data_IF_238924419924
#
_entry.id   IF_238924419924
#
_cell.length_a   1.000
_cell.length_b   1.000
_cell.length_c   1.000
_cell.angle_alpha   90.00
_cell.angle_beta   90.00
_cell.angle_gamma   90.00
#
_symmetry.space_group_name_H-M   'P 1'
#
loop_
_entity.id
_entity.type
_entity.pdbx_description
1 polymer ?
#
# COMPACT_ATOMS: atom_id res chain seq x y z
N UNK A 1 13.40 13.49 -39.72
CA UNK A 1 12.87 12.38 -38.62
C UNK A 1 13.78 11.79 -38.73
N UNK A 2 15.33 11.43 -38.22
CA UNK A 2 16.16 10.34 -38.74
C UNK A 2 15.33 8.99 -38.07
N UNK A 3 14.14 7.90 -38.60
CA UNK A 3 14.30 6.73 -37.74
C UNK A 3 15.46 6.17 -37.63
N UNK A 4 15.51 5.94 -36.31
CA UNK A 4 16.89 5.05 -35.65
C UNK A 4 16.05 3.64 -35.47
N UNK A 5 17.24 3.09 -36.47
CA UNK A 5 16.56 1.61 -37.13
C UNK A 5 17.84 0.83 -36.33
N UNK A 6 17.36 0.42 -35.23
CA UNK A 6 17.79 -0.99 -34.74
C UNK A 6 17.84 -2.11 -35.27
N UNK A 7 19.00 -2.57 -35.79
CA UNK A 7 19.02 -4.08 -36.49
C UNK A 7 19.42 -4.80 -35.82
N UNK A 8 18.59 -5.89 -35.24
CA UNK A 8 18.55 -7.01 -34.74
C UNK A 8 19.38 -8.35 -36.03
N UNK A 9 20.32 -8.74 -34.95
CA UNK A 9 20.57 -10.12 -35.49
C UNK A 9 21.15 -10.63 -34.45
N UNK A 10 20.76 -12.30 -34.39
CA UNK A 10 20.83 -12.89 -33.68
C UNK A 10 19.97 -12.41 -32.19
N UNK A 11 21.05 -12.53 -31.16
CA UNK A 11 20.68 -11.87 -29.79
C UNK A 11 21.24 -10.60 -29.63
N UNK A 12 21.76 -9.43 -30.75
CA UNK A 12 22.18 -8.29 -30.82
C UNK A 12 21.27 -7.26 -31.50
N UNK A 13 21.39 -5.96 -30.89
CA UNK A 13 20.43 -4.87 -31.00
C UNK A 13 22.35 -3.80 -31.82
N UNK A 14 22.26 -3.58 -33.23
CA UNK A 14 23.18 -3.11 -33.74
C UNK A 14 22.74 -1.53 -34.41
N UNK A 15 23.27 -0.77 -33.53
CA UNK A 15 23.07 1.14 -34.43
C UNK A 15 24.49 1.75 -34.79
N UNK A 16 24.12 2.15 -35.55
CA UNK A 16 25.87 2.85 -36.07
C UNK A 16 25.33 4.95 -36.17
N UNK A 17 25.91 5.11 -35.22
CA UNK A 17 25.85 6.26 -35.07
C UNK A 17 27.21 7.38 -35.41
N UNK A 18 27.16 8.40 -36.05
CA UNK A 18 28.95 9.14 -35.59
C UNK A 18 29.70 8.24 -36.36
N UNK A 19 29.99 6.87 -37.00
CA UNK A 19 30.76 6.00 -36.73
C UNK A 19 31.49 5.00 -35.18
N UNK A 20 30.80 4.84 -34.66
CA UNK A 20 30.37 4.53 -33.99
C UNK A 20 29.05 3.45 -33.76
N UNK A 21 29.83 2.02 -33.65
CA UNK A 21 28.27 0.85 -33.40
C UNK A 21 28.64 0.70 -32.14
N UNK A 22 27.07 0.93 -31.48
CA UNK A 22 26.65 0.56 -30.30
C UNK A 22 25.58 -0.76 -31.01
N UNK A 23 26.30 -1.43 -29.59
CA UNK A 23 26.03 -3.20 -29.47
C UNK A 23 24.76 -3.26 -28.21
N UNK A 24 23.90 -3.85 -28.34
CA UNK A 24 22.48 -4.06 -27.37
C UNK A 24 22.55 -5.46 -26.97
N UNK A 25 23.60 -6.33 -26.10
CA UNK A 25 22.67 -7.74 -26.39
C UNK A 25 21.69 -7.96 -25.72
N UNK A 26 20.43 -8.41 -26.03
CA UNK A 26 19.48 -8.86 -24.87
C UNK A 26 19.68 -9.50 -24.48
N UNK A 27 20.77 -10.75 -24.09
CA UNK A 27 20.66 -11.45 -22.62
C UNK A 27 21.20 -11.10 -21.40
N UNK A 28 21.17 -9.54 -21.58
CA UNK A 28 21.74 -8.44 -20.03
C UNK A 28 20.25 -7.86 -19.93
N UNK A 29 19.13 -8.39 -20.36
CA UNK A 29 17.54 -7.95 -20.21
C UNK A 29 16.92 -9.16 -19.73
N UNK A 30 15.85 -8.47 -18.70
CA UNK A 30 14.86 -9.76 -18.11
C UNK A 30 14.21 -9.65 -19.79
N UNK A 31 13.55 -11.07 -20.24
CA UNK A 31 12.42 -11.49 -21.35
C UNK A 31 11.50 -10.44 -20.50
N UNK A 32 10.56 -10.65 -19.99
CA UNK A 32 9.49 -9.91 -19.42
C UNK A 32 9.46 -7.94 -19.97
N UNK A 33 10.74 -7.49 -19.47
CA UNK A 33 10.70 -6.11 -19.63
C UNK A 33 10.93 -5.34 -21.25
N UNK A 34 12.10 -6.47 -21.68
CA UNK A 34 12.75 -6.59 -23.01
C UNK A 34 11.58 -6.19 -24.27
N UNK A 35 10.51 -6.43 -24.61
CA UNK A 35 9.90 -6.01 -25.25
C UNK A 35 9.12 -4.15 -25.25
N UNK A 36 9.67 -3.56 -23.75
CA UNK A 36 9.09 -2.20 -23.60
C UNK A 36 10.01 -1.56 -23.39
N UNK A 37 11.47 -2.28 -24.30
CA UNK A 37 12.71 -1.08 -24.02
C UNK A 37 12.86 0.02 -25.08
N UNK A 38 12.21 -0.43 -26.15
CA UNK A 38 12.35 0.96 -26.96
C UNK A 38 10.91 1.49 -27.33
N UNK A 39 9.73 1.18 -26.35
CA UNK A 39 8.32 2.10 -26.43
C UNK A 39 8.60 2.81 -25.69
N UNK A 40 8.63 4.50 -26.38
CA UNK A 40 8.39 5.08 -26.32
C UNK A 40 6.97 6.41 -26.16
N UNK A 41 6.07 5.23 -26.81
CA UNK A 41 5.11 5.94 -26.91
C UNK A 41 3.97 6.29 -25.53
N UNK A 42 3.99 5.60 -24.65
CA UNK A 42 3.30 6.60 -23.20
C UNK A 42 3.61 7.59 -22.37
N UNK A 43 3.32 8.56 -22.21
CA UNK A 43 3.77 9.22 -21.12
C UNK A 43 3.84 9.11 -19.35
N UNK A 44 2.59 8.16 -19.29
CA UNK A 44 2.90 7.65 -18.02
C UNK A 44 3.10 5.97 -18.04
N UNK A 45 4.46 5.40 -17.46
CA UNK A 45 4.98 4.51 -17.22
C UNK A 45 4.79 3.58 -16.14
N UNK A 46 3.98 2.81 -15.65
CA UNK A 46 3.74 2.21 -14.30
C UNK A 46 4.80 1.21 -14.29
N UNK A 47 5.34 0.26 -13.44
CA UNK A 47 6.29 -0.64 -13.22
C UNK A 47 5.57 -0.93 -11.58
N UNK A 48 4.56 -2.28 -11.27
CA UNK A 48 3.94 -2.55 -10.17
C UNK A 48 4.68 -3.83 -10.09
N UNK A 49 5.86 -4.37 -8.98
CA UNK A 49 5.98 -6.05 -8.81
C UNK A 49 6.39 -6.28 -7.73
N UNK A 50 6.64 -7.10 -7.40
CA UNK A 50 7.56 -7.84 -6.55
C UNK A 50 8.86 -7.27 -6.11
N UNK A 51 9.31 -7.91 -4.76
CA UNK A 51 10.96 -7.71 -4.43
C UNK A 51 11.14 -8.40 -5.54
N UNK A 52 12.78 -7.88 -6.07
CA UNK A 52 13.46 -8.65 -6.92
C UNK A 52 13.07 -9.13 -8.30
N UNK A 53 11.75 -8.28 -8.63
CA UNK A 53 11.34 -8.15 -10.56
C UNK A 53 12.23 -7.87 -11.18
N UNK A 54 13.20 -6.86 -11.16
CA UNK A 54 14.20 -6.35 -11.84
C UNK A 54 13.31 -5.30 -12.63
N UNK A 55 12.34 -4.77 -12.14
CA UNK A 55 11.74 -3.19 -12.45
C UNK A 55 12.92 -1.50 -12.50
N UNK A 56 13.46 -1.79 -11.39
CA UNK A 56 14.60 -1.08 -11.60
C UNK A 56 16.05 -0.91 -12.03
N UNK A 57 16.06 -2.04 -12.38
CA UNK A 57 17.29 -2.13 -13.02
C UNK A 57 16.90 -1.96 -14.60
N UNK A 58 15.63 -2.38 -15.11
CA UNK A 58 15.13 -2.13 -16.62
C UNK A 58 15.05 -0.64 -16.40
N UNK A 59 14.42 0.06 -15.98
CA UNK A 59 13.80 1.63 -16.02
C UNK A 59 15.43 2.28 -15.95
N UNK A 60 16.39 1.83 -15.05
CA UNK A 60 17.87 2.18 -15.42
C UNK A 60 18.41 2.16 -16.46
N UNK A 61 18.51 0.98 -17.39
CA UNK A 61 18.79 0.69 -18.37
C UNK A 61 18.24 1.24 -19.50
N UNK A 62 16.84 1.57 -19.39
CA UNK A 62 15.95 1.78 -20.48
C UNK A 62 15.96 3.68 -20.43
N UNK A 63 16.55 3.74 -19.54
CA UNK A 63 16.79 5.52 -19.22
C UNK A 63 18.23 5.93 -19.85
N UNK A 64 19.02 4.78 -19.41
CA UNK A 64 20.80 4.99 -19.94
C UNK A 64 20.55 5.23 -21.61
N UNK A 65 20.00 3.88 -22.10
CA UNK A 65 19.77 3.55 -23.34
C UNK A 65 18.88 4.86 -23.97
N UNK A 66 17.89 5.67 -23.72
CA UNK A 66 17.49 6.79 -24.03
C UNK A 66 18.13 8.33 -23.53
N UNK A 67 19.23 8.37 -22.82
CA UNK A 67 19.97 9.43 -23.40
C UNK A 67 20.71 9.33 -24.20
N UNK A 68 21.72 7.93 -23.80
CA UNK A 68 22.63 7.74 -25.03
C UNK A 68 22.23 7.99 -26.12
N UNK A 69 20.53 7.50 -26.95
CA UNK A 69 20.36 7.48 -27.95
C UNK A 69 19.52 9.32 -28.57
N UNK A 70 19.40 9.88 -27.42
CA UNK A 70 18.77 11.59 -27.93
C UNK A 70 19.99 12.51 -26.93
N UNK A 71 20.68 13.10 -27.80
CA UNK A 71 21.56 14.30 -26.94
C UNK A 71 21.05 15.17 -26.45
N UNK A 72 21.43 15.76 -24.85
CA UNK A 72 20.97 16.84 -24.49
C UNK A 72 19.43 16.38 -23.73
N UNK A 73 19.41 15.29 -23.22
CA UNK A 73 17.90 14.89 -22.30
C UNK A 73 18.52 15.22 -20.94
N UNK A 74 17.47 15.92 -19.74
CA UNK A 74 17.56 15.91 -18.74
C UNK A 74 16.50 15.13 -18.09
N UNK A 75 17.39 14.35 -17.56
CA UNK A 75 16.43 12.58 -16.36
C UNK A 75 16.48 12.87 -15.14
N UNK A 76 15.72 13.50 -14.40
CA UNK A 76 15.42 13.79 -13.25
C UNK A 76 15.15 11.86 -12.23
N UNK A 77 15.89 11.43 -11.68
CA UNK A 77 15.80 10.72 -10.45
C UNK A 77 15.34 10.52 -9.71
N UNK A 78 14.16 10.51 -8.78
CA UNK A 78 13.76 11.03 -7.29
C UNK A 78 13.16 9.78 -6.83
N UNK A 79 13.49 9.87 -5.19
CA UNK A 79 12.74 9.40 -4.71
C UNK A 79 12.00 10.29 -3.12
N UNK A 80 11.16 9.91 -2.55
CA UNK A 80 10.50 10.53 -1.21
C UNK A 80 11.30 11.04 -0.47
N UNK A 81 12.63 10.33 0.12
CA UNK A 81 13.74 11.28 0.47
C UNK A 81 15.43 11.16 0.18
N UNK A 82 15.86 12.21 0.37
CA UNK A 82 17.08 12.38 -0.25
C UNK A 82 18.21 11.69 -0.13
N UNK A 83 18.01 11.32 1.39
CA UNK A 83 19.27 10.74 2.08
C UNK A 83 19.31 9.16 1.68
N UNK A 84 18.51 8.57 1.07
CA UNK A 84 18.04 7.23 0.45
C UNK A 84 18.83 6.61 -1.16
N UNK A 85 18.61 8.44 -1.35
CA UNK A 85 19.44 8.06 -3.26
C UNK A 85 20.76 7.63 -3.62
N UNK A 86 21.63 7.92 -2.55
CA UNK A 86 23.13 7.46 -2.59
C UNK A 86 23.37 5.98 -2.89
N UNK A 87 22.40 5.34 -1.95
CA UNK A 87 22.62 3.65 -1.23
C UNK A 87 21.77 3.06 -2.45
N UNK A 88 20.79 3.46 -2.96
CA UNK A 88 19.50 3.03 -4.12
C UNK A 88 19.95 3.57 -5.54
N UNK A 89 18.94 4.43 -6.05
CA UNK A 89 19.26 4.80 -7.65
C UNK A 89 20.26 5.54 -7.90
N UNK A 90 21.49 5.89 -7.20
CA UNK A 90 22.21 6.42 -7.76
C UNK A 90 23.23 5.26 -8.02
N UNK A 91 23.85 4.70 -6.76
CA UNK A 91 24.68 3.01 -7.26
C UNK A 91 23.77 2.45 -8.02
N UNK A 92 22.75 2.31 -8.48
CA UNK A 92 22.33 1.52 -9.63
C UNK A 92 22.92 2.02 -10.76
N UNK A 93 22.32 3.63 -11.22
CA UNK A 93 23.40 4.08 -12.61
C UNK A 93 24.73 3.84 -12.78
N UNK A 94 25.10 4.21 -11.37
CA UNK A 94 26.41 3.91 -11.52
C UNK A 94 26.93 2.48 -12.21
N UNK A 95 26.24 1.37 -11.38
CA UNK A 95 26.63 0.05 -11.85
C UNK A 95 26.35 -0.20 -12.95
N UNK A 96 25.57 -0.25 -13.63
CA UNK A 96 24.68 0.13 -14.95
C UNK A 96 25.49 0.76 -16.14
N UNK A 97 25.94 1.77 -15.67
CA UNK A 97 27.39 2.60 -16.70
C UNK A 97 28.31 2.25 -16.71
N UNK A 98 29.11 1.50 -15.28
CA UNK A 98 30.08 0.64 -15.38
C UNK A 98 30.03 -0.42 -16.10
N UNK A 99 28.82 -0.93 -16.22
CA UNK A 99 28.69 -2.66 -16.40
C UNK A 99 28.49 -2.23 -18.31
N UNK A 100 28.17 -1.30 -18.61
CA UNK A 100 28.00 -0.91 -20.11
C UNK A 100 29.44 -0.38 -20.50
N UNK A 101 30.15 -0.23 -19.82
CA UNK A 101 31.46 0.43 -20.22
C UNK A 101 31.56 1.39 -20.57
N UNK A 102 30.63 2.94 -20.06
CA UNK A 102 30.80 3.79 -20.82
C UNK A 102 31.02 4.98 -19.52
N UNK A 103 30.84 4.33 -17.91
CA UNK A 103 31.03 5.37 -16.86
C UNK A 103 32.20 6.11 -16.74
N UNK A 104 33.64 5.93 -17.98
CA UNK A 104 34.74 6.63 -17.64
C UNK A 104 34.80 7.43 -18.89
N UNK A 105 33.35 7.62 -19.50
CA UNK A 105 32.86 8.86 -20.43
C UNK A 105 32.33 9.77 -20.03
N UNK A 106 31.45 9.75 -18.52
CA UNK A 106 30.82 10.39 -17.89
C UNK A 106 31.55 11.36 -16.75
N UNK A 107 30.73 12.33 -16.94
CA UNK A 107 31.08 13.56 -15.72
C UNK A 107 30.07 12.83 -14.91
N UNK A 108 31.03 12.82 -13.39
CA UNK A 108 30.15 12.17 -12.16
C UNK A 108 30.58 13.18 -11.15
N UNK A 109 29.68 14.30 -10.98
CA UNK A 109 29.50 14.96 -9.48
C UNK A 109 28.51 14.57 -8.75
N UNK A 110 29.31 14.19 -7.00
CA UNK A 110 28.44 13.35 -6.48
C UNK A 110 28.41 14.81 -5.09
N UNK A 111 28.56 15.38 -5.66
CA UNK A 111 28.26 17.08 -4.23
C UNK A 111 26.70 17.66 -5.25
N UNK A 112 26.62 17.47 -6.22
CA UNK A 112 25.14 18.13 -7.10
C UNK A 112 24.18 16.99 -7.31
N UNK A 113 25.01 15.52 -6.92
CA UNK A 113 24.55 14.53 -7.68
C UNK A 113 23.76 14.40 -8.59
N UNK A 114 24.57 14.85 -9.54
CA UNK A 114 24.76 14.82 -11.17
C UNK A 114 24.94 13.75 -12.18
N UNK A 115 24.80 13.16 -12.95
CA UNK A 115 25.93 12.56 -14.03
C UNK A 115 25.74 13.10 -15.36
N UNK A 116 26.57 13.37 -16.20
CA UNK A 116 26.53 14.38 -17.50
C UNK A 116 27.05 12.97 -18.26
N UNK A 117 26.16 12.12 -19.17
CA UNK A 117 26.76 11.60 -20.24
C UNK A 117 27.68 12.16 -21.53
N UNK A 118 28.16 11.36 -22.02
CA UNK A 118 29.13 11.66 -23.25
C UNK A 118 28.31 12.92 -24.04
N UNK A 119 26.95 12.93 -24.62
CA UNK A 119 26.16 13.38 -25.12
C UNK A 119 25.73 14.41 -25.05
N UNK A 120 26.22 15.36 -23.85
CA UNK A 120 25.40 16.34 -23.15
C UNK A 120 24.06 15.86 -22.08
N UNK A 121 23.28 14.91 -21.98
CA UNK A 121 22.31 14.21 -21.41
C UNK A 121 23.00 13.78 -20.16
N UNK A 122 21.91 14.33 -18.94
CA UNK A 122 22.41 14.57 -17.68
C UNK A 122 20.80 13.39 -17.18
N UNK A 123 21.63 12.99 -15.68
CA UNK A 123 21.30 12.42 -14.95
C UNK A 123 21.09 13.37 -13.70
N UNK A 124 19.74 14.10 -13.02
CA UNK A 124 19.56 14.53 -11.92
C UNK A 124 18.98 13.67 -10.63
N UNK A 125 19.58 13.79 -9.93
CA UNK A 125 18.76 12.55 -8.37
C UNK A 125 18.75 14.06 -7.39
N UNK A 126 17.80 13.52 -6.95
CA UNK A 126 16.80 14.56 -5.94
C UNK A 126 15.72 13.72 -4.95
N UNK A 127 15.97 14.01 -3.97
CA UNK A 127 14.95 14.25 -2.59
C UNK A 127 13.57 14.51 -2.76
N UNK A 128 12.32 14.15 -3.03
CA UNK A 128 11.22 15.09 -2.92
C UNK A 128 10.53 15.65 -1.49
N UNK A 129 11.74 15.40 -0.67
CA UNK A 129 11.20 15.81 0.80
C UNK A 129 11.53 17.31 1.34
N UNK A 130 12.10 18.19 -0.06
CA UNK A 130 11.95 19.63 -0.01
C UNK A 130 11.20 20.61 -0.97
N UNK A 131 10.23 20.57 -1.25
CA UNK A 131 9.01 21.07 -2.17
C UNK A 131 10.04 22.21 -2.86
N UNK A 132 10.71 23.37 -2.07
CA UNK A 132 11.26 24.14 -3.08
C UNK A 132 12.19 24.12 -4.13
N UNK A 133 12.78 22.62 -4.00
CA UNK A 133 13.94 22.53 -4.77
C UNK A 133 13.23 22.24 -6.19
N UNK A 134 12.25 21.79 -6.00
CA UNK A 134 11.06 20.89 -7.51
C UNK A 134 10.70 22.24 -7.71
N UNK A 135 10.61 23.70 -7.41
CA UNK A 135 10.57 25.01 -8.02
C UNK A 135 11.50 25.12 -9.32
N UNK A 136 12.99 24.87 -8.89
CA UNK A 136 14.27 24.93 -9.85
C UNK A 136 14.63 24.16 -10.66
N UNK A 137 13.69 23.35 -10.95
CA UNK A 137 13.72 22.52 -12.03
C UNK A 137 13.07 22.81 -13.26
N UNK A 138 14.35 23.42 -14.19
CA UNK A 138 14.13 23.33 -15.66
C UNK A 138 14.48 22.38 -16.88
N UNK A 139 13.66 22.27 -17.86
CA UNK A 139 13.98 21.59 -18.86
C UNK A 139 13.85 20.35 -18.62
N UNK A 140 13.31 19.61 -17.62
CA UNK A 140 13.19 18.21 -17.60
C UNK A 140 12.54 17.13 -18.74
N UNK A 141 12.97 16.24 -18.99
CA UNK A 141 12.79 15.96 -20.56
C UNK A 141 12.14 13.83 -20.00
N UNK A 142 12.60 13.61 -18.94
CA UNK A 142 11.77 12.73 -18.48
C UNK A 142 12.63 12.54 -17.04
N UNK A 143 11.67 11.77 -16.14
CA UNK A 143 11.69 10.94 -14.45
C UNK A 143 11.21 10.15 -14.29
N UNK A 144 11.89 9.67 -13.11
CA UNK A 144 11.80 8.23 -12.48
C UNK A 144 11.34 8.42 -10.95
N UNK A 145 10.18 8.28 -10.84
CA UNK A 145 10.14 7.79 -9.25
C UNK A 145 10.21 6.69 -8.68
N UNK A 146 11.02 6.38 -7.72
CA UNK A 146 11.59 4.81 -7.33
C UNK A 146 10.94 5.57 -6.00
N UNK A 147 10.24 3.95 -6.06
CA UNK A 147 9.54 3.42 -4.60
C UNK A 147 7.99 4.93 -4.59
N UNK A 148 7.51 4.79 -5.60
CA UNK A 148 6.65 5.56 -5.76
C UNK A 148 5.09 5.79 -4.83
N UNK A 149 5.91 4.41 -4.14
CA UNK A 149 4.18 4.55 -2.74
C UNK A 149 4.62 5.68 -1.81
N UNK A 150 5.98 5.79 -1.41
CA UNK A 150 6.27 7.12 -0.88
C UNK A 150 5.83 8.00 -1.11
N UNK A 151 5.54 8.65 -2.41
CA UNK A 151 5.02 10.18 -3.50
C UNK A 151 3.17 10.24 -2.95
N UNK A 152 2.95 11.29 -2.70
CA UNK A 152 1.58 11.55 -2.60
C UNK A 152 1.20 11.57 -4.48
N UNK A 153 0.13 11.41 -4.64
CA UNK A 153 -0.43 11.63 -5.55
C UNK A 153 -0.30 13.38 -6.27
N UNK A 154 -0.44 14.28 -5.82
CA UNK A 154 -0.23 15.08 -5.95
C UNK A 154 1.51 16.01 -6.79
N UNK A 155 2.19 15.19 -5.68
CA UNK A 155 3.90 15.74 -6.61
C UNK A 155 3.95 14.88 -7.22
N UNK A 156 3.39 13.64 -7.33
CA UNK A 156 3.44 12.93 -9.02
C UNK A 156 3.03 13.59 -9.90
N UNK A 157 1.65 14.61 -9.98
CA UNK A 157 1.00 14.90 -10.38
C UNK A 157 1.87 16.33 -11.09
N UNK A 158 2.77 17.24 -9.95
CA UNK A 158 2.95 18.33 -9.91
C UNK A 158 4.86 18.25 -10.98
N UNK A 159 5.56 16.95 -10.19
CA UNK A 159 6.26 16.24 -11.30
C UNK A 159 6.00 16.40 -12.50
N UNK A 160 5.12 15.48 -13.34
CA UNK A 160 4.40 14.88 -14.45
C UNK A 160 4.58 16.49 -15.17
N UNK A 161 3.68 18.08 -14.54
CA UNK A 161 3.63 18.98 -15.12
C UNK A 161 4.76 20.00 -15.61
N UNK A 162 6.15 19.67 -15.18
CA UNK A 162 7.92 20.29 -15.07
C UNK A 162 8.28 18.86 -16.35
N UNK A 163 7.91 18.39 -17.00
CA UNK A 163 8.03 17.39 -17.91
C UNK A 163 8.13 18.37 -19.09
N UNK A 164 8.73 19.87 -19.24
CA UNK A 164 8.49 20.83 -20.18
C UNK A 164 9.58 20.98 -21.32
N UNK A 165 10.55 19.74 -21.77
CA UNK A 165 11.70 19.93 -22.36
C UNK A 165 11.03 19.79 -23.82
N UNK A 166 11.73 20.67 -24.75
CA UNK A 166 11.06 20.34 -26.07
C UNK A 166 11.40 19.12 -26.75
N UNK A 167 12.08 18.23 -26.23
CA UNK A 167 12.56 17.13 -26.57
C UNK A 167 11.54 15.60 -26.34
N UNK A 168 11.08 15.34 -27.83
CA UNK A 168 10.24 14.32 -28.04
C UNK A 168 9.87 13.08 -26.85
N UNK A 169 8.92 12.58 -27.14
CA UNK A 169 8.56 11.68 -26.22
C UNK A 169 9.08 11.35 -24.41
N UNK A 170 8.45 12.25 -24.00
CA UNK A 170 8.59 12.56 -22.70
C UNK A 170 8.18 11.68 -21.82
N UNK A 171 8.77 10.87 -20.84
CA UNK A 171 8.32 9.70 -20.31
C UNK A 171 8.46 10.28 -18.72
N UNK A 172 7.50 9.62 -17.60
CA UNK A 172 7.24 9.48 -16.07
C UNK A 172 7.21 7.97 -15.97
N UNK A 173 7.91 7.47 -15.11
CA UNK A 173 8.31 5.87 -14.43
C UNK A 173 8.01 6.21 -13.06
N UNK A 174 6.89 5.71 -12.91
CA UNK A 174 6.64 4.82 -11.31
C UNK A 174 6.89 3.43 -11.29
N UNK A 175 8.24 3.01 -10.22
CA UNK A 175 8.35 1.74 -10.10
C UNK A 175 7.96 1.44 -8.57
N UNK A 176 7.28 0.56 -8.23
CA UNK A 176 6.91 0.38 -6.25
C UNK A 176 6.23 -1.18 -6.54
N UNK A 177 6.20 -1.54 -5.21
CA UNK A 177 6.07 -2.53 -5.08
C UNK A 177 4.64 -2.64 -4.77
N UNK A 178 3.67 -3.26 -4.88
CA UNK A 178 1.68 -2.82 -4.22
C UNK A 178 1.89 -3.09 -2.45
N UNK A 179 2.34 -2.04 -2.11
CA UNK A 179 2.01 -2.32 -0.58
C UNK A 179 0.71 -2.46 -0.29
N UNK A 180 -0.15 -1.62 -0.29
CA UNK A 180 -1.87 -0.98 0.22
C UNK A 180 -2.18 -0.72 -0.85
N UNK A 181 -3.39 -1.12 -0.85
CA UNK A 181 -4.73 -1.10 -1.56
C UNK A 181 -5.62 0.58 -1.27
N UNK A 182 -5.25 1.07 -0.04
CA UNK A 182 -5.38 2.61 0.23
C UNK A 182 -4.23 3.25 -0.24
N UNK A 183 -3.36 3.27 -0.93
CA UNK A 183 -1.93 4.11 -1.77
C UNK A 183 -3.48 4.59 -2.54
N UNK A 184 -3.03 5.77 -3.21
CA UNK A 184 -3.52 6.52 -4.38
C UNK A 184 -3.05 5.61 -5.76
N UNK A 185 -2.14 4.79 -5.63
CA UNK A 185 -1.26 4.04 -6.49
C UNK A 185 -2.48 3.07 -7.17
N UNK A 186 -3.23 2.41 -6.25
CA UNK A 186 -4.04 1.22 -6.49
C UNK A 186 -5.04 1.75 -7.31
N UNK A 187 -5.79 3.27 -7.23
CA UNK A 187 -7.24 3.96 -8.06
C UNK A 187 -6.13 4.25 -9.20
N UNK A 188 -5.06 4.60 -9.07
CA UNK A 188 -4.21 4.99 -10.29
C UNK A 188 -3.69 3.82 -11.37
N UNK A 189 -4.05 2.54 -10.83
CA UNK A 189 -3.35 1.43 -11.68
C UNK A 189 -4.71 0.83 -11.89
N UNK A 190 -5.82 0.36 -11.00
CA UNK A 190 -6.70 -0.30 -11.42
C UNK A 190 -8.29 0.57 -11.28
N UNK A 191 -7.73 1.30 -10.98
CA UNK A 191 -9.13 2.60 -10.81
C UNK A 191 -9.44 2.69 -12.66
N UNK A 192 -10.68 3.75 -12.90
CA UNK A 192 -11.31 4.33 -14.16
C UNK A 192 -10.53 5.37 -14.48
N UNK A 193 -9.71 6.06 -13.52
CA UNK A 193 -9.65 7.81 -14.10
C UNK A 193 -7.99 7.64 -14.53
N UNK A 194 -7.42 6.51 -15.27
CA UNK A 194 -6.30 6.69 -16.39
C UNK A 194 -6.01 7.69 -16.72
N UNK A 195 -4.82 7.86 -17.07
CA UNK A 195 -4.41 9.08 -18.02
C UNK A 195 -4.61 8.30 -19.18
N UNK A 196 -4.63 8.97 -20.27
CA UNK A 196 -4.94 8.56 -21.69
C UNK A 196 -3.64 7.92 -22.14
N UNK A 197 -2.77 8.75 -21.57
CA UNK A 197 -0.79 7.95 -22.33
C UNK A 197 -0.17 7.19 -21.05
N UNK A 198 -0.58 6.07 -20.44
CA UNK A 198 -0.83 4.82 -19.70
C UNK A 198 -0.15 4.31 -20.28
N UNK A 199 1.03 3.60 -19.33
CA UNK A 199 1.35 2.30 -19.76
C UNK A 199 2.00 1.60 -18.42
N UNK A 200 1.03 0.25 -18.24
CA UNK A 200 1.13 -0.59 -16.80
C UNK A 200 1.93 -1.77 -17.40
N UNK A 201 2.71 -2.08 -16.32
CA UNK A 201 3.59 -3.48 -16.21
C UNK A 201 3.44 -3.68 -15.10
N UNK A 202 3.08 -5.60 -14.79
CA UNK A 202 3.41 -6.12 -13.57
C UNK A 202 4.06 -7.17 -14.02
N UNK A 203 4.94 -7.45 -12.96
CA UNK A 203 6.40 -8.34 -12.93
C UNK A 203 6.57 -8.78 -11.50
N UNK A 204 6.71 -10.12 -11.90
CA UNK A 204 7.18 -10.95 -10.28
C UNK A 204 9.08 -10.94 -9.94
N UNK A 205 9.13 -11.94 -8.76
CA UNK A 205 10.60 -12.31 -8.82
C UNK A 205 10.97 -13.36 -9.89
N UNK A 206 9.83 -14.39 -10.52
CA UNK A 206 9.53 -15.67 -11.30
C UNK A 206 10.46 -14.43 -12.65
N UNK A 207 9.96 -13.51 -13.04
CA UNK A 207 10.07 -12.73 -14.90
C UNK A 207 11.80 -12.40 -14.71
N UNK A 208 12.36 -12.67 -13.08
CA UNK A 208 13.93 -12.19 -13.38
C UNK A 208 14.31 -13.40 -12.98
N UNK A 209 15.49 -13.31 -14.35
CA UNK A 209 16.16 -14.59 -14.31
C UNK A 209 17.57 -14.44 -13.54
N UNK A 210 18.28 -13.44 -13.55
CA UNK A 210 19.48 -12.73 -12.60
C UNK A 210 19.56 -12.84 -11.09
N UNK A 211 18.39 -13.26 -10.62
CA UNK A 211 18.41 -13.67 -8.74
C UNK A 211 19.39 -14.83 -8.17
N UNK A 212 19.97 -14.70 -7.34
CA UNK A 212 20.47 -15.39 -7.10
C UNK A 212 19.88 -16.68 -6.46
N UNK A 213 19.91 -18.11 -6.23
CA UNK A 213 19.14 -18.98 -5.80
C UNK A 213 18.85 -18.98 -4.31
N UNK A 214 19.86 -18.67 -3.16
CA UNK A 214 19.63 -18.24 -2.01
C UNK A 214 18.38 -17.24 -1.71
N UNK A 215 18.69 -15.90 -2.37
CA UNK A 215 17.32 -15.16 -2.97
C UNK A 215 15.97 -15.24 -3.09
N UNK A 216 15.76 -16.41 -4.04
CA UNK A 216 14.19 -17.26 -4.40
C UNK A 216 14.13 -18.24 -3.66
N UNK A 217 14.53 -18.75 -2.76
CA UNK A 217 14.50 -19.89 -1.60
C UNK A 217 14.09 -19.14 -0.42
N UNK A 218 14.54 -17.84 -0.17
CA UNK A 218 14.37 -16.59 0.82
C UNK A 218 12.53 -16.71 0.66
N UNK A 219 12.65 -15.72 -0.64
CA UNK A 219 11.28 -15.22 -1.16
C UNK A 219 9.76 -16.54 -0.99
N UNK A 220 10.24 -18.07 -1.37
CA UNK A 220 9.83 -19.28 -1.57
C UNK A 220 9.33 -19.59 0.04
N UNK A 221 9.98 -19.26 0.67
CA UNK A 221 9.74 -19.30 2.18
C UNK A 221 8.73 -18.69 2.83
N UNK A 222 8.37 -17.34 2.21
CA UNK A 222 7.70 -16.51 2.94
C UNK A 222 6.02 -17.08 2.57
N UNK A 223 6.06 -17.71 1.46
CA UNK A 223 4.62 -18.63 1.59
C UNK A 223 4.25 -19.45 2.73
N UNK A 224 5.03 -20.06 3.25
CA UNK A 224 5.01 -20.95 4.46
C UNK A 224 4.82 -19.91 5.67
N UNK A 225 6.28 -19.25 6.20
CA UNK A 225 5.99 -18.08 7.34
C UNK A 225 5.21 -17.24 7.37
N UNK A 226 5.18 -16.20 6.17
CA UNK A 226 3.89 -14.93 6.28
C UNK A 226 3.28 -14.57 5.06
N UNK A 227 2.53 -15.51 4.35
CA UNK A 227 1.44 -15.41 3.46
C UNK A 227 0.83 -13.85 3.02
N UNK A 228 0.86 -13.29 3.88
CA UNK A 228 0.52 -11.66 3.43
C UNK A 228 2.00 -11.30 3.28
N UNK A 229 3.30 -11.37 3.58
CA UNK A 229 4.19 -10.70 2.71
C UNK A 229 4.72 -11.28 1.70
N UNK A 230 4.51 -12.84 1.45
CA UNK A 230 4.55 -13.09 -0.04
C UNK A 230 3.52 -12.84 -1.22
N UNK A 231 2.58 -12.38 -0.78
CA UNK A 231 1.50 -11.35 -1.35
C UNK A 231 1.82 -10.28 -2.41
N UNK A 232 2.46 -9.81 -0.96
CA UNK A 232 3.06 -8.32 -1.66
C UNK A 232 4.24 -8.45 -2.42
N UNK A 233 5.09 -9.10 -1.95
CA UNK A 233 6.25 -9.19 -1.99
C UNK A 233 7.36 -10.29 -3.29
N UNK A 234 6.51 -11.42 -3.04
CA UNK A 234 6.50 -12.46 -4.32
C UNK A 234 5.44 -12.25 -5.17
N UNK A 235 4.09 -12.58 -5.23
CA UNK A 235 3.51 -12.16 -5.66
C UNK A 235 3.12 -10.91 -6.66
N UNK A 236 3.81 -9.83 -6.06
CA UNK A 236 3.31 -8.41 -6.63
C UNK A 236 1.75 -8.01 -6.96
N UNK A 237 1.04 -8.94 -5.67
CA UNK A 237 -0.61 -8.19 -5.88
C UNK A 237 -0.22 -7.37 -4.28
N UNK A 238 -1.42 -6.34 -4.53
CA UNK A 238 -1.99 -5.69 -3.21
C UNK A 238 -2.00 -6.36 -2.54
N UNK A 239 -1.46 -5.61 -1.16
CA UNK A 239 -1.91 -6.07 0.32
C UNK A 239 -2.09 -5.03 1.32
N UNK A 240 -2.10 -5.41 2.36
CA UNK A 240 -2.05 -4.36 3.18
C UNK A 240 -0.77 -4.69 4.44
N UNK A 241 -0.12 -3.41 4.73
CA UNK A 241 1.51 -3.27 5.49
C UNK A 241 0.80 -3.88 6.30
N UNK A 242 1.10 -5.15 7.29
CA UNK A 242 0.94 -5.84 8.43
C UNK A 242 1.73 -5.05 9.68
N UNK A 243 2.51 -4.13 9.48
CA UNK A 243 3.36 -3.16 10.45
C UNK A 243 2.61 -2.64 10.90
N UNK A 244 1.86 -2.12 9.97
CA UNK A 244 0.88 -0.57 10.70
C UNK A 244 -0.52 -1.69 10.74
N UNK A 245 -0.82 -2.70 11.07
CA UNK A 245 -2.64 -3.30 10.99
C UNK A 245 -2.40 -3.28 12.34
N UNK A 246 -4.01 -2.78 12.73
CA UNK A 246 -3.90 -2.99 14.15
C UNK A 246 -4.66 -4.53 14.59
N UNK A 247 -4.88 -5.13 13.69
CA UNK A 247 -5.68 -6.75 14.16
C UNK A 247 -5.03 -7.40 12.97
N UNK A 248 -3.54 -7.80 12.87
CA UNK A 248 -3.20 -9.11 12.38
C UNK A 248 -3.25 -10.03 12.38
N UNK A 249 -4.06 -9.96 13.32
CA UNK A 249 -4.87 -11.50 14.19
C UNK A 249 -6.12 -12.29 13.47
N UNK A 250 -6.43 -11.88 11.96
CA UNK A 250 -8.05 -11.53 11.37
C UNK A 250 -7.62 -12.36 10.19
N UNK A 251 -8.70 -13.72 9.63
CA UNK A 251 -8.81 -13.89 8.74
C UNK A 251 -10.47 -13.80 8.05
N UNK A 252 -10.49 -13.86 6.57
CA UNK A 252 -11.61 -14.33 6.27
C UNK A 252 -11.43 -15.52 5.26
N UNK A 253 -13.18 -16.27 5.97
CA UNK A 253 -12.73 -17.31 5.49
C UNK A 253 -14.67 -17.98 5.74
N UNK A 254 -15.14 -18.85 4.83
CA UNK A 254 -16.13 -19.84 4.44
C UNK A 254 -15.96 -20.91 5.96
N UNK A 255 -17.44 -20.54 6.55
CA UNK A 255 -17.75 -21.34 7.59
C UNK A 255 -19.23 -21.49 7.86
N UNK A 256 -19.28 -22.44 8.32
CA UNK A 256 -21.29 -22.73 8.04
C UNK A 256 -21.85 -21.76 9.58
N UNK A 257 -22.61 -20.56 9.10
CA UNK A 257 -22.79 -20.03 10.15
C UNK A 257 -24.08 -20.52 11.20
N UNK A 258 -24.58 -21.44 10.53
CA UNK A 258 -26.14 -22.07 11.07
C UNK A 258 -25.20 -23.24 12.34
N UNK A 259 -24.52 -23.73 11.70
CA UNK A 259 -23.33 -24.88 12.49
C UNK A 259 -23.60 -23.83 14.47
N UNK A 260 -22.68 -22.70 13.63
CA UNK A 260 -21.86 -21.86 14.82
C UNK A 260 -22.85 -21.32 15.57
N UNK A 261 -23.97 -20.76 15.20
CA UNK A 261 -25.53 -20.52 16.12
C UNK A 261 -25.80 -21.83 17.18
N UNK A 262 -25.87 -22.61 16.76
CA UNK A 262 -26.43 -23.67 17.49
C UNK A 262 -25.36 -24.28 18.16
N UNK A 263 -24.37 -23.84 18.31
CA UNK A 263 -23.09 -23.89 19.58
C UNK A 263 -23.46 -22.85 20.71
N UNK A 264 -23.98 -23.78 21.68
CA UNK A 264 -24.39 -23.05 22.72
C UNK A 264 -22.85 -22.69 23.89
N UNK A 265 -22.36 -23.03 23.19
CA UNK A 265 -20.65 -22.89 23.99
C UNK A 265 -20.41 -21.60 23.43
N UNK A 266 -20.73 -20.88 22.01
CA UNK A 266 -20.69 -19.58 21.76
C UNK A 266 -21.71 -18.59 22.22
N UNK A 267 -21.59 -17.28 22.84
CA UNK A 267 -22.20 -16.22 23.17
C UNK A 267 -22.11 -15.12 21.83
N UNK A 268 -23.52 -15.17 21.72
CA UNK A 268 -23.64 -13.71 20.35
C UNK A 268 -23.73 -12.45 21.26
N UNK A 269 -22.87 -11.43 20.57
CA UNK A 269 -22.85 -10.11 21.03
C UNK A 269 -23.22 -9.34 19.14
N UNK A 270 -23.71 -8.13 19.64
CA UNK A 270 -24.46 -7.56 18.66
C UNK A 270 -23.70 -6.05 19.16
N UNK A 271 -22.87 -5.45 18.25
CA UNK A 271 -23.17 -3.44 18.43
C UNK A 271 -23.19 -3.15 17.20
N UNK A 272 -23.57 -1.82 17.70
CA UNK A 272 -24.18 -1.13 16.21
C UNK A 272 -23.22 0.38 16.60
N UNK A 273 -22.99 0.85 15.35
CA UNK A 273 -22.09 2.40 15.37
C UNK A 273 -23.08 3.11 14.43
N UNK A 274 -23.22 4.35 14.85
CA UNK A 274 -24.08 5.12 13.94
C UNK A 274 -23.67 6.86 13.81
N UNK A 275 -24.05 6.31 12.30
CA UNK A 275 -22.67 7.61 11.80
C UNK A 275 -24.63 8.05 10.32
N UNK A 276 -24.14 9.48 9.83
CA UNK A 276 -24.97 9.94 8.97
C UNK A 276 -24.18 9.95 7.77
N UNK A 277 -23.40 10.86 7.55
CA UNK A 277 -22.54 11.04 6.27
C UNK A 277 -21.48 9.77 6.16
N UNK A 278 -20.64 9.44 7.49
CA UNK A 278 -20.60 8.40 7.90
C UNK A 278 -21.10 7.12 7.65
N UNK A 279 -21.06 5.81 7.74
CA UNK A 279 -21.35 4.22 7.51
C UNK A 279 -22.38 4.51 8.79
N UNK A 280 -23.73 3.99 8.76
CA UNK A 280 -24.74 3.30 10.07
C UNK A 280 -24.01 1.86 9.80
N UNK A 281 -23.27 0.83 10.88
CA UNK A 281 -22.98 -0.17 11.18
C UNK A 281 -23.52 -1.43 12.31
N UNK A 282 -23.98 -2.22 12.21
CA UNK A 282 -24.48 -3.31 12.88
C UNK A 282 -23.77 -4.59 12.57
N UNK A 283 -22.78 -5.06 13.94
CA UNK A 283 -21.92 -6.44 13.71
C UNK A 283 -22.79 -7.27 14.53
N UNK A 284 -22.86 -8.84 14.08
CA UNK A 284 -23.31 -10.20 14.97
C UNK A 284 -21.97 -10.53 14.67
N UNK A 285 -21.45 -10.76 16.23
CA UNK A 285 -20.69 -12.30 16.51
C UNK A 285 -21.00 -12.82 17.25
N UNK A 286 -19.84 -13.96 17.27
CA UNK A 286 -20.32 -15.11 18.37
C UNK A 286 -18.66 -15.56 19.30
N UNK A 287 -18.75 -15.00 20.59
CA UNK A 287 -17.85 -14.92 21.39
C UNK A 287 -17.17 -16.92 21.70
N UNK A 288 -16.37 -17.17 21.48
CA UNK A 288 -15.13 -18.47 22.10
C UNK A 288 -15.01 -17.89 23.52
N UNK A 289 -15.21 -17.78 24.47
CA UNK A 289 -13.93 -17.45 25.43
C UNK A 289 -13.27 -18.41 25.53
N UNK A 290 -13.52 -19.50 25.33
CA UNK A 290 -12.24 -20.59 25.57
C UNK A 290 -11.33 -20.66 24.89
N UNK A 291 -11.74 -20.32 23.59
CA UNK A 291 -10.61 -20.94 22.47
C UNK A 291 -10.09 -19.39 22.26
N UNK A 292 -10.22 -17.93 22.78
CA UNK A 292 -10.24 -16.66 22.40
C UNK A 292 -10.20 -16.22 21.00
N UNK A 293 -11.60 -17.22 20.52
CA UNK A 293 -12.41 -16.98 19.08
C UNK A 293 -13.44 -16.09 18.93
N UNK A 294 -13.33 -14.52 18.12
CA UNK A 294 -14.92 -13.82 17.86
C UNK A 294 -15.04 -14.55 16.31
N UNK A 295 -15.80 -15.05 15.87
CA UNK A 295 -16.67 -15.22 14.86
C UNK A 295 -17.45 -13.96 14.34
N UNK A 296 -17.23 -13.00 13.38
CA UNK A 296 -17.89 -12.47 12.82
C UNK A 296 -19.00 -13.18 11.94
N UNK A 297 -20.69 -13.19 11.87
CA UNK A 297 -21.32 -13.72 11.25
C UNK A 297 -22.48 -12.89 10.38
N UNK A 298 -22.57 -11.70 10.60
CA UNK A 298 -23.27 -10.70 9.66
C UNK A 298 -23.36 -8.90 10.31
N UNK A 299 -23.02 -8.87 8.95
CA UNK A 299 -23.10 -6.93 9.14
C UNK A 299 -24.16 -6.23 8.23
N UNK A 300 -24.21 -5.01 8.75
CA UNK A 300 -25.51 -4.04 8.14
C UNK A 300 -24.15 -2.77 8.00
N UNK A 301 -24.19 -2.34 6.94
CA UNK A 301 -23.52 -1.15 6.54
C UNK A 301 -23.93 -0.67 5.32
N UNK A 302 -24.66 0.82 5.79
CA UNK A 302 -25.16 1.68 5.00
C UNK A 302 -24.81 3.56 5.58
N UNK A 303 -24.52 3.99 4.26
CA UNK A 303 -24.34 5.78 4.31
C UNK A 303 -25.61 6.20 4.40
N UNK A 304 -25.81 7.18 5.06
CA UNK A 304 -26.65 7.97 5.22
C UNK A 304 -28.06 7.40 5.53
N UNK A 305 -27.98 6.25 6.00
CA UNK A 305 -28.70 5.53 6.97
C UNK A 305 -29.58 6.66 8.04
N UNK A 306 -31.13 6.15 7.69
CA UNK A 306 -31.98 6.58 9.01
C UNK A 306 -32.14 5.73 10.10
N UNK A 307 -32.36 6.22 11.34
CA UNK A 307 -32.51 5.30 12.42
C UNK A 307 -33.70 4.33 12.49
N UNK A 308 -34.61 4.63 11.43
CA UNK A 308 -35.16 3.33 11.23
C UNK A 308 -34.84 2.48 10.25
N UNK A 309 -34.37 3.06 9.53
CA UNK A 309 -33.56 1.54 8.28
C UNK A 309 -32.66 0.98 9.23
N UNK A 310 -31.76 1.59 10.32
CA UNK A 310 -31.39 0.75 10.90
C UNK A 310 -31.90 -0.47 12.04
N UNK A 311 -32.92 0.17 12.58
CA UNK A 311 -33.52 -0.61 13.12
C UNK A 311 -34.57 -1.73 12.21
N UNK A 312 -35.16 -1.55 11.09
CA UNK A 312 -35.29 -2.16 9.98
C UNK A 312 -34.32 -3.74 9.97
N UNK A 313 -32.57 -2.67 9.27
CA UNK A 313 -32.11 -4.23 9.55
C UNK A 313 -31.69 -4.80 10.67
N UNK A 314 -31.78 -4.36 11.99
CA UNK A 314 -31.68 -5.25 12.99
C UNK A 314 -33.03 -6.18 13.40
N UNK A 315 -33.84 -5.71 12.67
CA UNK A 315 -35.18 -6.98 12.47
C UNK A 315 -34.77 -7.83 12.27
N UNK A 316 -34.02 -7.59 10.76
CA UNK A 316 -33.93 -8.67 9.12
C UNK A 316 -32.91 -9.37 9.52
N UNK A 317 -32.17 -9.07 9.97
CA UNK A 317 -30.66 -9.77 10.95
C UNK A 317 -31.29 -10.70 12.41
N UNK A 318 -32.34 -10.61 12.52
CA UNK A 318 -33.15 -11.94 13.45
C UNK A 318 -32.50 -11.10 15.11
N UNK A 319 -31.69 -10.08 15.34
CA UNK A 319 -31.05 -9.50 16.48
C UNK A 319 -32.67 -9.52 17.70
N UNK A 320 -33.94 -9.58 17.51
CA UNK A 320 -35.05 -10.06 17.90
C UNK A 320 -34.52 -8.60 19.57
N UNK A 321 -34.25 -9.62 20.73
CA UNK A 321 -34.41 -9.67 22.27
C UNK A 321 -32.70 -9.31 22.64
N UNK A 322 -31.83 -9.91 21.84
CA UNK A 322 -30.68 -9.40 22.55
C UNK A 322 -30.15 -8.32 22.59
N UNK A 323 -29.22 -8.00 23.47
CA UNK A 323 -28.91 -6.47 23.58
C UNK A 323 -27.78 -6.02 22.39
N UNK A 324 -28.02 -4.72 22.11
CA UNK A 324 -27.51 -4.23 21.14
C UNK A 324 -26.48 -2.87 21.82
N UNK A 325 -25.09 -3.02 21.63
CA UNK A 325 -24.68 -1.98 22.36
C UNK A 325 -23.89 -1.04 21.17
N UNK A 326 -24.45 0.48 21.90
CA UNK A 326 -24.33 1.25 21.11
C UNK A 326 -23.01 2.27 21.57
N UNK A 327 -22.96 3.30 21.09
CA UNK A 327 -21.91 4.30 21.62
C UNK A 327 -23.00 5.36 22.63
N UNK A 328 -22.01 5.29 23.94
CA UNK A 328 -22.64 6.05 25.21
C UNK A 328 -22.90 7.41 25.07
N UNK A 329 -22.24 7.97 23.45
CA UNK A 329 -22.76 9.29 22.94
C UNK A 329 -23.82 9.84 22.79
N UNK A 330 -24.59 8.53 22.49
CA UNK A 330 -25.60 8.10 21.39
C UNK A 330 -27.17 8.18 22.20
N UNK A 331 -27.72 9.20 23.57
CA UNK A 331 -28.70 8.43 24.33
C UNK A 331 -29.91 8.24 23.42
N UNK A 332 -30.28 9.57 22.66
CA UNK A 332 -31.38 9.84 21.90
C UNK A 332 -31.46 8.86 20.96
N UNK A 333 -30.49 8.24 20.23
CA UNK A 333 -31.25 7.05 19.72
C UNK A 333 -30.97 5.67 20.19
N UNK A 334 -30.22 5.44 21.66
CA UNK A 334 -30.65 4.26 22.16
C UNK A 334 -31.80 4.27 22.93
N UNK A 335 -32.47 5.73 23.42
CA UNK A 335 -33.76 6.06 23.59
C UNK A 335 -35.24 5.34 22.45
N UNK A 336 -34.88 5.58 21.62
CA UNK A 336 -35.43 5.84 20.17
C UNK A 336 -35.57 4.49 20.04
N UNK A 337 -34.34 3.35 19.95
CA UNK A 337 -34.29 2.18 19.39
C UNK A 337 -35.75 1.03 20.33
N UNK A 338 -35.08 1.22 21.81
CA UNK A 338 -36.11 1.03 22.72
C UNK A 338 -37.21 1.29 22.54
N UNK A 339 -38.04 2.14 22.36
CA UNK A 339 -39.38 2.67 21.67
C UNK A 339 -39.97 1.46 20.53
N UNK A 340 -38.42 1.33 19.68
CA UNK A 340 -38.88 0.93 18.70
C UNK A 340 -38.81 -1.06 18.91
N UNK A 341 -38.53 -1.43 19.79
CA UNK A 341 -38.93 -2.91 20.68
C UNK A 341 -37.16 -3.17 20.08
N UNK A 342 -36.00 -2.72 20.25
CA UNK A 342 -34.83 -3.22 20.10
C UNK A 342 -34.38 -2.73 21.66
N UNK A 343 -33.41 -3.80 22.05
CA UNK A 343 -32.85 -3.52 23.45
C UNK A 343 -31.34 -3.25 23.43
N UNK A 344 -31.69 -1.74 23.43
CA UNK A 344 -30.47 -1.26 22.89
C UNK A 344 -29.57 -0.93 24.27
N UNK A 345 -28.70 -0.88 24.23
CA UNK A 345 -27.83 -0.36 25.86
C UNK A 345 -26.59 0.35 25.49
N UNK A 346 -26.28 1.33 26.10
CA UNK A 346 -25.09 2.44 25.89
C UNK A 346 -23.89 1.22 26.59
N UNK A 347 -23.33 1.62 25.42
CA UNK A 347 -21.47 0.88 25.69
C UNK A 347 -20.49 1.71 26.96
N UNK A 348 -19.90 0.63 27.38
CA UNK A 348 -19.19 1.26 28.61
C UNK A 348 -17.65 1.92 27.90
N UNK A 349 -17.93 3.45 28.85
CA UNK A 349 -16.64 4.16 27.97
C UNK A 349 -16.36 5.00 29.72
N UNK A 350 -14.83 4.85 29.34
CA UNK A 350 -13.54 5.34 30.51
C UNK A 350 -12.48 5.90 29.96
N UNK A 351 -11.67 6.45 30.71
CA UNK A 351 -10.76 6.89 29.94
C UNK A 351 -9.63 5.78 29.53
N UNK A 352 -9.42 5.67 28.70
CA UNK A 352 -8.27 4.65 28.19
C UNK A 352 -9.24 3.40 27.55
N UNK A 353 -10.57 3.48 27.60
CA UNK A 353 -11.43 2.88 26.95
C UNK A 353 -11.08 1.64 25.84
N UNK A 354 -11.19 2.77 24.73
CA UNK A 354 -10.98 2.50 23.31
C UNK A 354 -9.65 1.82 23.06
N UNK A 355 -8.06 1.83 23.95
CA UNK A 355 -6.60 1.36 23.87
C UNK A 355 -7.77 -0.42 24.38
N UNK A 356 -8.34 -0.01 25.64
CA UNK A 356 -8.23 -1.51 26.11
C UNK A 356 -9.56 -2.58 25.51
N UNK A 357 -10.44 -1.73 24.57
CA UNK A 357 -11.33 -2.74 23.45
C UNK A 357 -10.22 -3.26 22.29
N UNK A 358 -9.63 -2.46 21.72
CA UNK A 358 -8.69 -2.55 20.80
C UNK A 358 -7.45 -3.63 21.35
N UNK A 359 -7.12 -3.72 22.65
CA UNK A 359 -6.17 -4.56 23.50
C UNK A 359 -7.36 -6.60 23.20
N UNK A 360 -8.48 -5.90 23.84
CA UNK A 360 -9.11 -6.87 23.39
C UNK A 360 -9.26 -7.86 22.81
N UNK A 361 -9.57 -7.16 21.64
CA UNK A 361 -9.67 -8.03 19.93
C UNK A 361 -8.28 -8.15 19.73
N UNK A 362 -7.37 -7.99 19.85
CA UNK A 362 -5.75 -7.89 19.84
C UNK A 362 -5.47 -9.54 20.33
N UNK A 363 -6.27 -9.90 21.31
CA UNK A 363 -5.96 -10.67 22.65
C UNK A 363 -6.90 -11.88 21.53
N UNK A 364 -7.55 -12.47 20.80
CA UNK A 364 -8.25 -12.76 19.78
C UNK A 364 -8.33 -13.41 18.56
N UNK A 365 -8.26 -14.51 17.80
CA UNK A 365 -8.41 -14.43 16.63
C UNK A 365 -9.74 -14.31 16.65
N UNK A 366 -9.65 -13.31 15.30
CA UNK A 366 -11.13 -12.88 14.82
C UNK A 366 -11.09 -13.69 13.23
N UNK A 367 -12.29 -14.10 13.18
CA UNK A 367 -12.78 -14.80 12.06
C UNK A 367 -13.89 -14.67 11.42
N UNK A 368 -13.81 -13.90 10.77
CA UNK A 368 -14.87 -13.16 9.56
C UNK A 368 -15.47 -14.07 8.63
N UNK A 369 -16.49 -14.33 8.26
CA UNK A 369 -17.11 -14.94 7.31
C UNK A 369 -16.93 -14.04 5.83
N UNK A 370 -17.11 -14.40 5.19
CA UNK A 370 -16.91 -14.03 3.74
C UNK A 370 -17.81 -13.49 3.40
N UNK A 371 -19.21 -13.57 3.64
CA UNK A 371 -20.24 -12.18 3.35
C UNK A 371 -20.30 -10.83 4.33
N UNK A 372 -19.49 -10.50 5.20
CA UNK A 372 -19.41 -9.83 5.80
C UNK A 372 -18.31 -8.99 5.27
N UNK A 373 -18.26 -8.30 3.92
CA UNK A 373 -17.32 -7.66 3.32
C UNK A 373 -16.56 -6.38 3.57
N UNK A 374 -17.59 -5.50 4.52
CA UNK A 374 -17.41 -4.44 4.87
C UNK A 374 -16.49 -4.43 6.40
N UNK A 375 -16.84 -5.39 7.41
CA UNK A 375 -15.78 -5.86 8.33
C UNK A 375 -14.79 -6.45 7.66
N UNK A 376 -14.44 -7.51 6.53
CA UNK A 376 -12.85 -7.48 5.94
C UNK A 376 -12.47 -6.62 5.66
N UNK A 377 -12.84 -5.60 5.15
CA UNK A 377 -12.57 -4.41 4.14
C UNK A 377 -11.71 -3.75 5.44
N UNK A 378 -12.21 -2.90 6.59
CA UNK A 378 -12.05 -2.51 7.36
C UNK A 378 -10.73 -3.15 8.76
N UNK A 379 -11.24 -4.54 8.92
CA UNK A 379 -10.22 -5.25 9.40
C UNK A 379 -8.54 -5.01 8.81
N UNK A 380 -9.19 -5.18 7.07
CA UNK A 380 -7.50 -5.52 6.20
C UNK A 380 -7.22 -3.92 6.19
N UNK A 381 -7.64 -2.97 6.60
CA UNK A 381 -7.09 -1.64 6.16
C UNK A 381 -6.95 -0.34 7.65
N UNK A 382 -7.75 -1.42 8.97
CA UNK A 382 -7.48 -0.61 9.82
C UNK A 382 -6.10 -0.63 10.27
N UNK A 383 -5.31 0.90 10.12
CA UNK A 383 -4.13 0.91 10.62
C UNK A 383 -3.52 1.93 11.30
N UNK A 384 -2.43 1.42 12.30
CA UNK A 384 -2.01 2.65 13.09
C UNK A 384 -1.45 4.09 12.34
N UNK A 385 -1.54 4.96 12.84
CA UNK A 385 -1.21 6.04 11.54
C UNK A 385 0.56 6.18 11.70
N UNK A 386 1.53 6.86 10.88
CA UNK A 386 2.73 7.05 11.02
C UNK A 386 2.92 8.60 11.10
N UNK A 387 3.63 8.93 11.73
CA UNK A 387 4.39 10.15 12.24
C UNK A 387 4.89 10.95 11.27
N UNK A 388 4.41 11.90 10.50
CA UNK A 388 4.75 12.34 9.25
C UNK A 388 6.28 13.02 9.19
N UNK A 389 6.93 13.01 10.45
CA UNK A 389 8.37 13.36 10.68
C UNK A 389 9.37 12.53 10.55
N UNK A 390 8.63 11.69 11.90
CA UNK A 390 9.89 10.58 12.24
C UNK A 390 9.13 8.65 10.98
N UNK A 391 8.43 8.85 10.74
CA UNK A 391 8.12 7.45 10.13
C UNK A 391 7.54 6.53 10.84
N UNK A 392 7.63 7.08 11.85
CA UNK A 392 7.37 5.67 13.05
C UNK A 392 5.76 5.52 13.24
N UNK A 393 5.31 4.60 13.54
CA UNK A 393 4.06 4.36 14.05
C UNK A 393 3.48 5.09 14.96
N UNK A 394 2.55 6.00 15.46
CA UNK A 394 1.79 6.23 16.47
C UNK A 394 1.20 5.37 17.52
N UNK A 395 1.40 5.61 18.22
CA UNK A 395 0.81 4.73 19.46
C UNK A 395 -0.26 5.03 19.67
N UNK A 396 -1.73 4.43 19.30
CA UNK A 396 -3.02 4.49 19.97
C UNK A 396 -3.26 6.02 18.89
N UNK A 397 -2.98 5.90 17.89
CA UNK A 397 -3.44 6.91 16.72
C UNK A 397 -3.52 5.67 15.31
N UNK A 398 -5.21 5.81 14.97
CA UNK A 398 -5.61 5.28 13.95
C UNK A 398 -6.12 5.67 12.86
N UNK A 399 -5.92 4.80 11.62
CA UNK A 399 -7.00 5.79 10.56
C UNK A 399 -8.16 5.32 10.46
N UNK A 400 -8.91 6.26 10.74
CA UNK A 400 -10.41 6.52 11.07
C UNK A 400 -11.43 5.92 9.65
N UNK A 401 -10.61 5.76 8.70
CA UNK A 401 -11.69 5.91 7.27
C UNK A 401 -12.20 4.14 7.45
N UNK A 402 -11.90 3.59 8.26
CA UNK A 402 -11.84 2.13 8.08
C UNK A 402 -12.29 1.13 9.70
N UNK A 403 -13.14 2.41 10.63
CA UNK A 403 -12.91 2.19 11.78
C UNK A 403 -14.72 1.63 12.05
N UNK A 404 -15.97 1.65 11.44
CA UNK A 404 -16.87 1.77 11.42
C UNK A 404 -17.59 0.32 12.36
N UNK A 405 -17.61 -0.42 11.45
CA UNK A 405 -17.55 -1.80 11.90
C UNK A 405 -16.66 -2.28 13.00
N UNK A 406 -15.42 -2.15 13.05
CA UNK A 406 -14.55 -2.08 14.44
C UNK A 406 -15.34 -1.57 15.30
N UNK A 407 -16.03 -0.41 15.49
CA UNK A 407 -16.38 0.65 16.43
C UNK A 407 -17.90 -0.22 16.77
N UNK A 408 -18.45 -0.71 16.06
CA UNK A 408 -19.52 -1.79 16.23
C UNK A 408 -19.41 -2.86 17.13
N UNK A 409 -18.25 -3.50 16.86
CA UNK A 409 -17.90 -4.57 17.41
C UNK A 409 -16.99 -4.58 18.65
N UNK A 410 -16.21 -3.45 18.85
CA UNK A 410 -15.66 -2.59 19.89
C UNK A 410 -16.98 -2.75 21.22
N UNK A 411 -17.81 -1.90 20.69
CA UNK A 411 -19.16 -1.77 21.59
C UNK A 411 -19.57 -2.81 21.95
N UNK A 412 -20.04 -4.06 21.42
CA UNK A 412 -20.74 -5.32 21.35
C UNK A 412 -19.95 -6.00 22.56
N UNK A 413 -18.95 -5.79 22.86
CA UNK A 413 -17.47 -6.37 23.81
C UNK A 413 -17.28 -5.77 25.12
N UNK A 414 -18.13 -4.02 25.18
CA UNK A 414 -17.78 -3.28 26.20
C UNK A 414 -18.36 -3.65 27.50
N UNK A 415 -19.09 -4.40 27.60
CA UNK A 415 -19.11 -4.75 29.08
C UNK A 415 -18.42 -6.28 29.67
N UNK A 416 -17.79 -6.78 28.68
CA UNK A 416 -16.72 -8.03 29.34
C UNK A 416 -15.67 -7.43 29.71
N UNK A 417 -15.20 -6.28 29.56
CA UNK A 417 -13.93 -5.65 30.46
C UNK A 417 -14.47 -5.05 31.88
N UNK A 418 -14.20 -5.49 32.87
CA UNK A 418 -13.82 -5.18 33.91
C UNK A 418 -12.38 -4.66 34.31
N UNK A 419 -12.67 -3.39 34.56
CA UNK A 419 -11.56 -3.01 35.27
C UNK A 419 -11.20 -3.38 36.08
N UNK A 420 -9.53 -4.49 36.00
CA UNK A 420 -8.69 -4.63 37.26
C UNK A 420 -7.85 -3.64 37.41
N UNK A 421 -8.49 -2.81 38.42
CA UNK A 421 -7.69 -1.75 39.42
C UNK A 421 -6.23 -2.20 39.45
N UNK A 422 -5.12 -1.97 38.48
CA UNK A 422 -4.21 -1.99 38.68
C UNK A 422 -3.48 -2.13 40.07
N UNK A 423 -3.40 -2.75 40.81
CA UNK A 423 -3.03 -2.75 42.46
C UNK A 423 -1.63 -2.06 41.88
N UNK A 424 -1.18 -0.50 42.59
CA UNK A 424 -0.08 -0.05 42.10
C UNK A 424 0.72 -0.76 43.40
N UNK A 425 2.05 -1.58 42.59
CA UNK A 425 3.31 -2.33 43.17
C UNK A 425 4.07 -1.21 43.71
N UNK A 426 4.15 -0.27 44.60
CA UNK A 426 5.24 0.24 45.19
C UNK A 426 6.66 -0.50 45.36
N UNK A 427 7.06 -0.66 44.58
CA UNK A 427 8.91 -0.60 45.17
C UNK A 427 9.07 0.45 45.83
N UNK A 428 9.73 -0.23 47.03
CA UNK A 428 10.13 0.61 48.38
C UNK A 428 11.75 -0.30 47.87
N UNK A 429 12.81 0.60 47.03
CA UNK A 429 13.95 0.36 47.41
C UNK A 429 14.21 0.44 48.83
N UNK A 430 14.51 -0.94 49.63
CA UNK A 430 15.29 -1.00 50.57
C UNK A 430 16.78 -0.49 50.51
N UNK A 431 16.97 0.79 50.88
CA UNK A 431 18.58 1.02 51.13
C UNK A 431 18.94 0.15 52.26
#
# INVERSE_FOLDING_TARGET
>A
MSEYLWYEREDEYRRYEDGMEIKLDKRIFNDAFFPHLFDYSKRWNVYKGSAGSGKSHFISQKLILKGMNDPGRRILVCRRYGSTITHTVWQLIITQLRFSQILDMCEVNKTDRMIKLPNDSVFIFMGLDVEEKLLSLTDISDIWIEEAFEVTQDMAQQLSLRMRSKKPNQQLFLSFNPISKSSWLFEFCEGSTRPKSFFYHQSTYRDNRFLPEEYVEELEDLYRTNPQKARIFCDGNWGVVTESLVFPNHRVCDFDIAEKIADKSLEVKVGCDLGYVDASTVVISLWDKANKKIFVISEYYETRATLDDVVAAMKDMGVGKLPVFIDSAEPRSIDYFNKLGINAKPSKKSNGSNELYIQFLQNHEIIIHESCSHVAEDFENFCYLKNRQTGLLEENKFDHAYSHTIDALKYSYSQVYKNKKLKSFNWKLGI
#
